data_IF_701799498400
#
_entry.id   IF_701799498400
#
_cell.length_a   1.000
_cell.length_b   1.000
_cell.length_c   1.000
_cell.angle_alpha   90.00
_cell.angle_beta   90.00
_cell.angle_gamma   90.00
#
_symmetry.space_group_name_H-M   'P 1'
#
loop_
_entity.id
_entity.type
_entity.pdbx_description
1 polymer ?
#
# COMPACT_ATOMS: atom_id res chain seq x y z
N UNK A 1 5.20 33.90 -8.81
CA UNK A 1 5.19 33.94 -7.25
C UNK A 1 7.00 33.25 -6.37
N UNK A 2 7.30 34.46 -6.29
CA UNK A 2 8.72 34.58 -5.57
C UNK A 2 8.60 33.26 -4.08
N UNK A 3 9.55 32.48 -4.11
CA UNK A 3 10.10 31.85 -3.16
C UNK A 3 9.78 32.28 -1.74
N UNK A 4 8.66 31.20 -0.98
CA UNK A 4 8.31 32.02 0.70
C UNK A 4 9.77 31.38 1.10
N UNK A 5 10.59 32.03 1.80
CA UNK A 5 11.61 31.48 2.61
C UNK A 5 10.90 30.83 3.63
N UNK A 6 11.11 29.46 3.97
CA UNK A 6 10.63 28.76 5.22
C UNK A 6 12.26 28.69 6.33
N UNK A 7 12.25 29.75 7.53
CA UNK A 7 12.78 29.72 8.63
C UNK A 7 12.25 28.54 9.38
N UNK A 8 13.48 27.60 9.53
CA UNK A 8 13.19 26.70 10.20
C UNK A 8 13.20 26.84 11.25
N UNK A 9 12.29 26.03 12.85
CA UNK A 9 11.99 26.76 14.19
C UNK A 9 13.10 26.40 14.96
N UNK A 10 13.49 27.24 15.62
CA UNK A 10 14.48 27.15 16.88
C UNK A 10 15.29 25.89 17.09
N UNK A 11 16.44 25.72 16.88
CA UNK A 11 17.28 24.66 17.42
C UNK A 11 16.55 24.21 18.97
N UNK A 12 15.96 23.08 19.21
CA UNK A 12 16.04 23.03 20.67
C UNK A 12 16.94 21.90 20.64
N UNK A 13 17.63 21.97 21.54
CA UNK A 13 19.02 21.07 21.71
C UNK A 13 18.33 19.44 21.22
N UNK A 14 18.58 18.86 20.56
CA UNK A 14 18.96 17.36 20.30
C UNK A 14 19.52 16.86 21.49
N UNK A 15 18.88 16.47 22.62
CA UNK A 15 19.57 15.35 23.68
C UNK A 15 21.00 14.62 23.23
N UNK A 16 21.64 14.95 24.37
CA UNK A 16 23.15 15.08 24.67
C UNK A 16 23.82 13.65 24.33
N UNK A 17 23.99 13.16 23.06
CA UNK A 17 24.30 11.55 22.49
C UNK A 17 25.29 11.03 23.14
N UNK A 18 25.92 11.35 24.02
CA UNK A 18 26.69 10.74 25.12
C UNK A 18 25.95 9.69 26.14
N UNK A 19 24.91 10.01 25.85
CA UNK A 19 23.85 9.42 27.17
C UNK A 19 23.33 8.13 27.08
N UNK A 20 23.27 7.92 25.44
CA UNK A 20 22.64 6.79 25.30
C UNK A 20 24.17 5.57 25.02
N UNK A 21 24.80 5.81 25.28
CA UNK A 21 26.25 4.70 25.74
C UNK A 21 25.94 4.58 27.38
N UNK A 22 24.80 4.55 28.26
CA UNK A 22 25.19 4.51 29.58
C UNK A 22 23.54 3.31 29.54
N UNK A 23 23.02 3.00 28.88
CA UNK A 23 22.06 2.00 28.94
C UNK A 23 22.66 0.54 29.50
N UNK A 24 23.09 0.58 30.38
CA UNK A 24 23.01 -0.79 30.86
C UNK A 24 22.20 -1.35 31.48
N UNK A 25 21.73 -2.46 30.63
CA UNK A 25 20.07 -3.62 31.24
C UNK A 25 19.20 -2.75 32.33
N UNK A 26 19.10 -1.96 31.84
CA UNK A 26 17.08 -2.16 32.68
C UNK A 26 16.94 -2.69 31.95
N UNK A 27 16.05 -3.59 33.32
CA UNK A 27 15.27 -4.72 33.29
C UNK A 27 14.17 -4.95 32.00
N UNK A 28 14.31 -5.96 31.25
CA UNK A 28 13.04 -6.04 30.20
C UNK A 28 11.79 -5.96 30.48
N UNK A 29 11.33 -5.63 31.81
CA UNK A 29 10.14 -5.74 32.47
C UNK A 29 9.77 -4.37 32.43
N UNK A 30 10.70 -3.28 32.23
CA UNK A 30 10.71 -1.73 32.65
C UNK A 30 10.64 -1.77 31.62
N UNK A 31 11.30 -2.16 30.26
CA UNK A 31 11.31 -1.09 29.00
C UNK A 31 10.35 -1.46 28.17
N UNK A 32 9.64 -2.99 28.69
CA UNK A 32 8.48 -3.36 28.36
C UNK A 32 6.80 -2.12 28.44
N UNK A 33 7.15 -2.26 29.77
CA UNK A 33 5.91 -1.32 30.56
C UNK A 33 6.29 0.34 29.82
N UNK A 34 7.04 0.97 29.79
CA UNK A 34 7.90 2.36 28.82
C UNK A 34 7.06 2.64 27.48
N UNK A 35 7.61 1.29 26.79
CA UNK A 35 7.23 1.45 25.80
C UNK A 35 5.58 1.59 25.12
N UNK A 36 4.75 0.42 25.97
CA UNK A 36 3.60 0.23 25.86
C UNK A 36 2.60 1.66 26.63
N UNK A 37 3.17 2.49 27.82
CA UNK A 37 2.97 3.70 27.92
C UNK A 37 3.13 4.72 27.26
N UNK A 38 3.94 4.72 26.50
CA UNK A 38 4.46 5.49 25.29
C UNK A 38 3.67 5.71 24.32
N UNK A 39 3.18 4.08 23.75
CA UNK A 39 2.20 3.46 22.70
C UNK A 39 0.36 4.20 23.26
N UNK A 40 0.15 4.00 24.66
CA UNK A 40 -0.91 4.71 24.95
C UNK A 40 -0.97 6.11 25.03
N UNK A 41 0.20 6.85 25.32
CA UNK A 41 0.09 8.43 25.47
C UNK A 41 0.07 8.85 23.64
N UNK A 42 0.63 8.25 23.29
CA UNK A 42 0.76 8.55 21.51
C UNK A 42 -0.93 8.34 20.88
N UNK A 43 -1.62 7.23 21.11
CA UNK A 43 -2.73 7.03 20.69
C UNK A 43 -3.93 7.95 21.75
N UNK A 44 -3.46 8.34 22.40
CA UNK A 44 -4.57 9.26 23.10
C UNK A 44 -4.21 10.61 22.89
N UNK A 45 -3.09 11.22 22.36
CA UNK A 45 -2.61 12.38 21.44
C UNK A 45 -3.15 12.19 20.23
N UNK A 46 -3.14 11.34 19.65
CA UNK A 46 -3.78 11.03 18.25
C UNK A 46 -5.62 11.04 18.16
N UNK A 47 -5.99 10.60 19.36
CA UNK A 47 -7.79 10.90 19.09
C UNK A 47 -8.00 12.18 19.42
N UNK A 48 -6.74 12.73 20.40
CA UNK A 48 -7.59 14.18 20.87
C UNK A 48 -7.20 15.20 19.52
N UNK A 49 -6.30 15.10 18.84
CA UNK A 49 -5.88 15.68 17.55
C UNK A 49 -7.49 15.43 16.29
N UNK A 50 -7.51 14.32 16.08
CA UNK A 50 -8.51 13.92 15.57
C UNK A 50 -9.93 13.47 15.25
N UNK A 51 -10.55 14.20 16.15
CA UNK A 51 -12.28 13.90 16.35
C UNK A 51 -13.09 13.81 15.22
N UNK A 52 -12.64 14.49 14.25
CA UNK A 52 -13.44 14.63 12.80
C UNK A 52 -13.48 13.14 12.09
N UNK A 53 -12.25 12.67 12.16
CA UNK A 53 -11.76 11.12 11.61
C UNK A 53 -12.10 10.02 12.97
N UNK A 54 -12.55 10.35 13.79
CA UNK A 54 -13.05 9.63 14.90
C UNK A 54 -14.72 9.24 14.86
N UNK A 55 -15.39 10.39 14.28
CA UNK A 55 -16.74 10.57 14.02
C UNK A 55 -17.04 10.31 12.96
N UNK A 56 -16.34 9.76 11.82
CA UNK A 56 -16.69 9.85 10.43
C UNK A 56 -15.77 8.09 10.50
N UNK A 57 -14.98 7.69 11.37
CA UNK A 57 -15.19 6.18 11.22
C UNK A 57 -15.78 5.25 11.77
N UNK A 58 -16.63 5.93 13.01
CA UNK A 58 -17.94 5.53 13.65
C UNK A 58 -19.14 5.28 12.86
N UNK A 59 -19.20 6.56 11.96
CA UNK A 59 -20.09 6.84 10.99
C UNK A 59 -20.26 5.46 9.84
N UNK A 60 -18.94 4.78 9.54
CA UNK A 60 -18.20 4.21 8.57
C UNK A 60 -18.71 2.75 8.53
N UNK A 61 -18.06 2.53 10.38
CA UNK A 61 -18.18 1.12 10.75
C UNK A 61 -19.62 0.81 10.76
N UNK A 62 -21.26 2.15 10.46
CA UNK A 62 -22.04 1.27 10.74
C UNK A 62 -22.40 0.66 9.29
N UNK A 63 -21.80 0.68 8.17
CA UNK A 63 -21.87 0.31 6.36
C UNK A 63 -21.09 -1.05 6.56
N UNK A 64 -19.54 -0.79 7.16
CA UNK A 64 -18.61 -1.37 6.47
C UNK A 64 -17.71 -2.10 7.73
N UNK A 65 -17.53 -3.01 7.65
CA UNK A 65 -16.78 -3.92 8.54
C UNK A 65 -15.13 -3.94 9.18
N UNK A 66 -15.28 -3.14 10.47
CA UNK A 66 -14.33 -2.16 10.70
C UNK A 66 -14.10 -0.70 10.34
N UNK A 67 -15.16 -0.43 9.69
CA UNK A 67 -14.93 1.29 8.94
C UNK A 67 -14.45 1.37 7.69
N UNK A 68 -13.94 -0.11 7.18
CA UNK A 68 -12.90 -0.12 6.23
C UNK A 68 -13.35 -1.23 5.06
N UNK A 69 -12.61 -0.64 3.73
CA UNK A 69 -12.73 -1.57 2.71
C UNK A 69 -12.04 -1.92 2.24
N UNK A 70 -10.46 -1.82 2.57
CA UNK A 70 -9.08 -2.69 2.27
C UNK A 70 -8.08 -2.43 3.44
N UNK A 71 -8.21 -3.86 4.17
CA UNK A 71 -8.13 -3.77 5.10
C UNK A 71 -6.18 -2.88 5.77
N UNK A 72 -5.01 -2.96 4.91
CA UNK A 72 -4.21 -2.27 5.13
C UNK A 72 -4.21 -0.65 5.61
N UNK A 73 -5.67 -0.13 5.01
CA UNK A 73 -5.69 1.52 5.63
C UNK A 73 -6.66 1.81 6.75
N UNK A 74 -6.54 0.34 7.32
CA UNK A 74 -7.44 0.70 9.11
C UNK A 74 -5.84 0.35 9.78
N UNK A 75 -6.11 1.15 11.06
CA UNK A 75 -5.06 1.44 11.38
C UNK A 75 -5.48 1.74 13.12
N UNK A 76 -5.39 1.70 14.42
CA UNK A 76 -5.94 1.68 15.43
C UNK A 76 -5.19 2.81 15.98
N UNK A 77 -5.93 3.51 16.77
CA UNK A 77 -7.37 3.49 17.08
C UNK A 77 -8.39 3.54 15.92
N UNK A 78 -8.17 4.22 15.34
CA UNK A 78 -8.98 4.28 14.11
C UNK A 78 -8.22 5.23 12.99
N UNK A 79 -8.67 4.81 11.49
CA UNK A 79 -7.72 5.47 10.18
C UNK A 79 -7.90 7.22 10.13
N UNK A 80 -7.26 8.05 9.97
CA UNK A 80 -7.30 9.63 9.15
C UNK A 80 -8.48 9.26 8.32
N UNK A 81 -9.07 10.18 7.92
CA UNK A 81 -10.10 10.94 6.97
C UNK A 81 -9.61 12.14 6.08
N UNK A 82 -8.68 11.26 4.98
CA UNK A 82 -8.40 12.21 4.10
C UNK A 82 -9.05 13.63 3.07
N UNK A 83 -9.04 14.51 3.53
CA UNK A 83 -10.04 15.20 2.87
C UNK A 83 -9.28 15.76 1.34
N UNK A 84 -8.07 15.85 1.00
CA UNK A 84 -7.82 16.35 -0.10
C UNK A 84 -6.36 16.20 -0.17
N UNK A 85 -6.06 16.35 -1.79
CA UNK A 85 -4.59 16.50 -2.07
C UNK A 85 -4.57 17.00 -3.13
N UNK A 86 -3.01 17.49 -2.57
CA UNK A 86 -2.48 18.28 -4.28
C UNK A 86 -0.73 18.32 -4.29
N UNK A 87 -0.06 18.05 -5.28
CA UNK A 87 1.08 17.64 -5.68
C UNK A 87 1.42 16.27 -4.65
N UNK A 88 2.70 16.70 -3.94
CA UNK A 88 2.73 15.72 -2.41
C UNK A 88 2.21 15.63 -1.60
N UNK A 89 1.32 16.83 -1.54
CA UNK A 89 0.25 17.22 0.07
C UNK A 89 -0.79 16.43 0.11
N UNK A 90 -1.26 15.91 1.37
CA UNK A 90 -2.16 15.61 1.87
C UNK A 90 -3.24 16.67 2.97
N UNK A 91 -4.07 16.53 3.07
CA UNK A 91 -4.95 17.21 4.41
C UNK A 91 -6.11 16.45 4.77
N UNK A 92 -6.00 16.20 6.15
CA UNK A 92 -7.21 15.75 6.75
C UNK A 92 -8.22 16.51 6.54
N UNK A 93 -9.29 15.48 7.56
CA UNK A 93 -10.71 16.43 7.56
C UNK A 93 -10.54 16.58 9.03
N UNK A 94 -9.64 16.81 9.75
CA UNK A 94 -9.14 17.41 10.64
C UNK A 94 -8.28 18.63 10.73
N UNK A 95 -7.86 19.17 9.41
CA UNK A 95 -7.45 20.13 8.97
C UNK A 95 -5.23 19.82 8.98
N UNK A 96 -5.03 18.59 9.12
CA UNK A 96 -3.97 18.72 9.56
C UNK A 96 -3.12 18.56 7.93
N UNK A 97 -2.01 18.94 7.57
CA UNK A 97 -1.44 18.95 6.36
C UNK A 97 -0.26 17.87 6.75
N UNK A 98 0.12 16.93 5.27
CA UNK A 98 1.11 15.61 5.45
C UNK A 98 1.97 15.89 4.41
N UNK A 99 3.08 15.49 4.15
CA UNK A 99 3.79 15.11 2.76
C UNK A 99 3.13 14.31 2.42
N UNK A 100 2.92 13.23 1.70
CA UNK A 100 2.39 11.98 1.55
C UNK A 100 3.78 11.40 1.05
N UNK A 101 4.61 10.66 2.04
CA UNK A 101 5.67 9.67 1.85
C UNK A 101 4.87 8.53 1.55
N UNK A 102 3.74 8.09 1.82
CA UNK A 102 3.12 5.96 1.07
C UNK A 102 3.00 6.43 -0.26
N UNK A 103 2.48 7.53 -0.87
CA UNK A 103 2.48 7.38 -2.31
C UNK A 103 1.62 6.65 -3.17
N UNK A 104 -0.02 5.84 -2.49
CA UNK A 104 -0.74 5.14 -3.00
C UNK A 104 0.17 3.77 -2.75
N UNK A 105 0.82 3.03 -1.71
CA UNK A 105 1.86 1.92 -2.34
C UNK A 105 2.34 1.81 -2.99
N UNK A 106 2.96 3.00 -3.92
CA UNK A 106 3.91 3.24 -5.42
C UNK A 106 2.76 3.21 -6.13
N UNK A 107 1.47 3.54 -6.34
CA UNK A 107 0.58 3.72 -6.87
C UNK A 107 0.66 5.27 -7.68
N UNK A 108 0.70 6.06 -6.74
CA UNK A 108 0.55 7.16 -7.10
C UNK A 108 2.05 7.75 -7.24
N UNK A 109 2.46 7.39 -7.73
CA UNK A 109 4.42 8.03 -8.54
C UNK A 109 4.22 9.50 -8.78
N UNK A 110 2.76 9.97 -9.71
CA UNK A 110 2.73 10.99 -9.85
C UNK A 110 1.90 12.36 -9.00
N UNK A 111 1.47 12.10 -7.80
CA UNK A 111 1.30 12.74 -6.96
C UNK A 111 -0.34 13.18 -7.24
N UNK A 112 -0.78 13.41 -6.38
CA UNK A 112 -2.47 13.84 -6.60
C UNK A 112 -2.97 14.79 -7.29
N UNK A 113 -2.16 15.74 -8.42
CA UNK A 113 -3.03 16.17 -8.64
C UNK A 113 -1.67 16.93 -10.14
N UNK A 114 -1.02 15.70 -10.68
CA UNK A 114 -0.23 15.39 -11.95
C UNK A 114 -1.44 16.89 -12.85
N UNK A 115 -0.87 17.87 -13.16
CA UNK A 115 -1.94 18.33 -14.53
C UNK A 115 -1.69 17.45 -15.80
N UNK A 116 -0.79 16.62 -16.29
CA UNK A 116 -1.02 15.80 -17.65
C UNK A 116 -1.68 14.77 -17.37
N UNK A 117 -2.14 14.08 -16.19
CA UNK A 117 -3.13 12.88 -15.80
C UNK A 117 -4.58 13.71 -16.30
N UNK A 118 -4.40 14.53 -15.21
CA UNK A 118 -5.70 15.56 -15.49
C UNK A 118 -6.44 16.36 -17.20
N UNK A 119 -5.38 16.41 -17.48
CA UNK A 119 -5.81 17.25 -19.09
C UNK A 119 -6.20 15.97 -20.01
N UNK A 120 -5.39 14.69 -19.47
CA UNK A 120 -5.71 13.41 -20.34
C UNK A 120 -6.91 12.86 -20.23
N UNK A 121 -7.45 12.58 -18.83
CA UNK A 121 -9.28 12.49 -18.13
C UNK A 121 -9.90 13.03 -18.99
N UNK A 122 -10.05 14.55 -18.68
CA UNK A 122 -10.72 15.39 -19.24
C UNK A 122 -11.06 15.73 -20.85
N UNK A 123 -9.60 15.27 -21.94
CA UNK A 123 -9.84 15.00 -22.95
C UNK A 123 -10.41 14.11 -23.39
N UNK A 124 -10.27 12.83 -22.35
CA UNK A 124 -10.30 10.83 -22.52
C UNK A 124 -12.48 10.86 -22.69
N UNK A 125 -12.72 11.80 -21.68
CA UNK A 125 -14.14 12.30 -21.48
C UNK A 125 -14.92 13.17 -22.49
N UNK A 126 -14.19 13.98 -22.92
CA UNK A 126 -14.99 15.00 -23.77
C UNK A 126 -14.58 14.58 -25.26
N UNK A 127 -13.75 13.65 -25.50
CA UNK A 127 -13.39 13.34 -27.09
C UNK A 127 -13.76 11.70 -26.99
N UNK A 128 -13.75 10.97 -26.06
CA UNK A 128 -14.20 9.55 -26.44
C UNK A 128 -15.24 8.99 -25.74
N UNK A 129 -15.30 9.26 -24.54
CA UNK A 129 -16.28 8.63 -23.87
C UNK A 129 -16.05 7.60 -22.94
N UNK A 130 -17.00 7.24 -21.89
CA UNK A 130 -16.77 6.04 -21.03
C UNK A 130 -17.76 4.36 -21.73
N UNK A 131 -17.32 3.23 -21.34
CA UNK A 131 -18.23 2.55 -21.35
C UNK A 131 -18.88 1.84 -23.01
N UNK A 132 -17.56 2.32 -23.75
CA UNK A 132 -17.89 2.43 -25.47
C UNK A 132 -18.73 0.60 -25.24
N UNK A 133 -18.18 -0.26 -24.55
CA UNK A 133 -18.54 -1.58 -25.13
C UNK A 133 -18.22 -2.33 -26.27
N UNK A 134 -16.68 -1.37 -26.72
CA UNK A 134 -16.02 -1.56 -27.85
C UNK A 134 -14.28 -1.59 -27.43
N UNK A 135 -13.66 -2.23 -28.54
CA UNK A 135 -12.08 -1.83 -28.35
C UNK A 135 -11.58 -0.32 -28.89
N UNK A 136 -10.80 0.42 -28.14
CA UNK A 136 -10.15 1.45 -28.64
C UNK A 136 -8.84 1.27 -29.24
N UNK A 137 -8.42 2.77 -30.05
CA UNK A 137 -6.75 2.04 -30.08
C UNK A 137 -6.18 2.31 -29.50
N UNK A 138 -6.52 2.83 -28.63
CA UNK A 138 -5.73 3.20 -27.04
C UNK A 138 -5.09 2.57 -26.19
N UNK A 139 -5.72 1.06 -26.07
CA UNK A 139 -5.43 -0.18 -25.85
C UNK A 139 -4.01 -0.58 -26.36
N UNK A 140 -3.90 -1.30 -28.02
CA UNK A 140 -3.22 -1.53 -28.64
C UNK A 140 -1.81 -0.07 -28.09
N UNK A 141 -1.84 0.68 -28.10
CA UNK A 141 -0.87 1.63 -28.27
C UNK A 141 0.15 1.65 -26.92
N UNK A 142 -0.85 1.17 -25.61
CA UNK A 142 -0.92 1.48 -24.51
C UNK A 142 -0.14 -0.02 -24.39
N UNK A 143 -0.36 -0.62 -24.86
CA UNK A 143 0.50 -2.19 -24.72
C UNK A 143 1.87 -1.84 -25.48
N UNK A 144 1.48 -1.72 -26.48
CA UNK A 144 3.00 -1.95 -27.56
C UNK A 144 4.09 -0.73 -26.23
N UNK A 145 3.71 0.29 -25.76
CA UNK A 145 4.47 0.74 -24.79
C UNK A 145 5.14 0.27 -23.89
N UNK A 146 3.89 -0.56 -23.06
CA UNK A 146 4.75 -1.77 -21.95
C UNK A 146 5.53 -2.82 -23.13
N UNK A 147 5.13 -3.45 -23.78
CA UNK A 147 5.97 -4.40 -24.25
C UNK A 147 7.29 -3.77 -25.18
N UNK A 148 7.20 -2.71 -25.48
CA UNK A 148 8.56 -2.28 -25.58
C UNK A 148 9.76 -1.48 -24.09
N UNK A 149 8.71 -1.36 -23.39
CA UNK A 149 9.98 -0.69 -22.17
C UNK A 149 10.52 -2.14 -21.40
N UNK A 150 9.52 -3.24 -21.57
CA UNK A 150 9.85 -4.07 -20.44
C UNK A 150 10.35 -5.34 -21.84
N UNK A 151 10.32 -5.25 -22.51
CA UNK A 151 10.70 -6.87 -23.58
C UNK A 151 10.15 -7.42 -23.52
N UNK A 152 8.38 -7.11 -23.48
CA UNK A 152 7.46 -8.46 -23.62
C UNK A 152 7.10 -8.41 -25.13
N UNK A 153 6.55 -9.73 -25.27
CA UNK A 153 6.27 -10.18 -26.42
C UNK A 153 4.48 -9.63 -26.49
N UNK A 154 3.71 -10.02 -25.77
CA UNK A 154 2.70 -10.00 -25.53
C UNK A 154 2.13 -9.52 -24.23
N UNK A 155 0.71 -8.53 -24.13
CA UNK A 155 0.15 -8.84 -22.60
C UNK A 155 -1.58 -8.61 -22.67
N UNK A 156 -1.65 -8.64 -21.70
CA UNK A 156 -3.39 -8.34 -21.62
C UNK A 156 -3.29 -7.10 -20.06
N UNK A 157 -4.66 -6.48 -20.63
CA UNK A 157 -4.54 -5.20 -19.07
C UNK A 157 -5.75 -6.49 -18.39
N UNK A 158 -5.83 -6.41 -17.23
CA UNK A 158 -6.75 -6.25 -15.60
C UNK A 158 -6.87 -5.69 -15.05
N UNK A 159 -8.13 -5.36 -14.29
CA UNK A 159 -8.03 -4.02 -13.30
C UNK A 159 -7.21 -4.13 -12.04
N UNK A 160 -6.50 -5.23 -11.45
CA UNK A 160 -5.75 -5.18 -10.55
C UNK A 160 -4.73 -6.21 -10.53
N UNK A 161 -3.43 -5.77 -10.15
CA UNK A 161 -2.49 -6.41 -9.88
C UNK A 161 -2.88 -8.20 -9.35
N UNK A 162 -4.05 -8.41 -8.75
CA UNK A 162 -4.75 -9.49 -7.76
C UNK A 162 -5.23 -10.56 -9.39
N UNK A 163 -5.62 -9.50 -10.36
CA UNK A 163 -6.36 -10.44 -11.51
C UNK A 163 -5.42 -10.42 -12.09
N UNK A 164 -3.72 -9.63 -12.39
CA UNK A 164 -2.75 -9.99 -13.25
C UNK A 164 -1.69 -11.63 -12.62
N UNK A 165 -1.92 -11.63 -11.28
CA UNK A 165 -1.34 -12.56 -11.05
C UNK A 165 -2.82 -13.88 -10.75
N UNK A 166 -3.35 -13.95 -10.65
CA UNK A 166 -4.66 -14.90 -11.04
C UNK A 166 -4.38 -15.12 -12.23
N UNK A 167 -4.32 -14.76 -13.39
CA UNK A 167 -4.22 -14.56 -14.74
C UNK A 167 -3.10 -15.39 -15.14
N UNK A 168 -1.75 -15.13 -14.64
CA UNK A 168 -0.34 -15.25 -14.97
C UNK A 168 -0.36 -16.84 -14.41
N UNK A 169 -1.02 -16.91 -13.15
CA UNK A 169 -0.99 -18.71 -12.28
C UNK A 169 -1.99 -19.47 -13.29
N UNK A 170 -2.92 -19.51 -13.55
CA UNK A 170 -3.71 -19.84 -14.72
C UNK A 170 -3.30 -20.08 -15.68
N UNK A 171 -2.43 -19.11 -16.52
CA UNK A 171 -2.02 -19.59 -17.95
C UNK A 171 -0.76 -20.12 -17.54
N UNK A 172 0.41 -20.21 -16.80
CA UNK A 172 0.96 -21.23 -16.36
C UNK A 172 1.09 -22.84 -16.21
N UNK A 173 -0.28 -22.74 -15.43
CA UNK A 173 -1.12 -24.43 -15.24
C UNK A 173 -1.55 -24.96 -16.39
N UNK A 174 -1.74 -24.02 -17.31
CA UNK A 174 -2.51 -24.52 -18.46
C UNK A 174 -1.88 -24.89 -19.56
N UNK A 175 -0.35 -23.79 -19.34
CA UNK A 175 0.78 -24.47 -20.16
C UNK A 175 2.03 -25.37 -20.00
N UNK A 176 1.71 -25.81 -18.86
CA UNK A 176 2.75 -26.93 -18.46
C UNK A 176 1.80 -27.78 -17.58
N UNK A 177 0.92 -28.01 -17.80
CA UNK A 177 0.21 -28.55 -17.45
C UNK A 177 -0.03 -29.57 -15.88
N UNK A 178 1.22 -28.41 -14.79
CA UNK A 178 0.95 -28.59 -13.38
C UNK A 178 -0.22 -27.43 -12.61
N UNK A 179 0.19 -28.39 -11.65
CA UNK A 179 -1.38 -27.98 -10.60
C UNK A 179 -0.23 -26.95 -9.42
N UNK A 180 0.59 -27.51 -9.23
CA UNK A 180 1.36 -26.70 -7.62
C UNK A 180 2.06 -25.63 -8.02
N UNK A 181 2.02 -24.43 -7.16
CA UNK A 181 3.07 -23.63 -7.71
C UNK A 181 3.73 -23.11 -6.25
N UNK A 182 4.75 -22.84 -6.82
CA UNK A 182 6.34 -22.61 -5.67
C UNK A 182 5.87 -21.03 -5.33
N UNK A 183 6.11 -20.82 -4.15
CA UNK A 183 5.70 -19.39 -3.74
C UNK A 183 6.60 -19.02 -2.59
N UNK A 184 6.72 -17.54 -1.71
CA UNK A 184 7.88 -17.66 -0.94
C UNK A 184 7.09 -16.99 0.05
N UNK A 185 7.83 -17.22 1.73
CA UNK A 185 7.39 -16.82 3.13
C UNK A 185 7.23 -15.20 2.66
N UNK A 186 6.47 -14.60 3.14
CA UNK A 186 6.39 -12.64 2.55
C UNK A 186 6.16 -12.43 1.82
N UNK A 187 5.44 -13.25 0.93
CA UNK A 187 5.36 -12.96 -0.61
C UNK A 187 3.53 -12.39 -0.73
N UNK A 188 3.55 -11.51 -1.20
CA UNK A 188 2.38 -10.46 -1.32
C UNK A 188 2.37 -10.91 -2.84
N UNK A 189 0.93 -11.43 -3.57
CA UNK A 189 0.83 -10.91 -4.92
C UNK A 189 -0.58 -10.96 -5.02
N UNK A 190 -0.94 -10.14 -4.18
CA UNK A 190 -3.02 -9.61 -4.12
C UNK A 190 -3.70 -9.94 -3.16
N UNK A 191 -4.93 -10.13 -3.03
CA UNK A 191 -5.93 -9.78 -1.85
C UNK A 191 -5.97 -11.33 -1.60
N UNK A 192 -6.33 -12.09 -2.80
CA UNK A 192 -6.46 -13.69 -2.45
C UNK A 192 -5.02 -14.46 -2.51
N UNK A 193 -3.81 -14.07 -2.48
CA UNK A 193 -2.73 -14.62 -2.87
C UNK A 193 -1.28 -13.51 -1.91
N UNK A 194 -2.04 -13.96 -0.46
CA UNK A 194 -0.80 -13.42 0.49
C UNK A 194 -0.03 -14.56 1.28
N UNK A 195 1.12 -14.43 1.49
CA UNK A 195 1.72 -15.76 2.47
C UNK A 195 2.64 -14.71 2.98
N UNK A 196 2.24 -13.84 4.18
CA UNK A 196 2.99 -13.52 5.16
C UNK A 196 3.08 -14.03 6.19
N UNK A 197 2.69 -14.94 6.45
CA UNK A 197 2.56 -15.84 8.15
C UNK A 197 3.43 -17.15 7.85
N UNK A 198 4.39 -17.56 7.41
CA UNK A 198 4.73 -19.02 6.78
C UNK A 198 3.87 -20.05 6.39
N UNK A 199 2.52 -19.58 6.11
CA UNK A 199 1.34 -20.36 5.56
C UNK A 199 0.50 -19.42 4.71
N UNK A 200 -0.42 -19.84 3.78
CA UNK A 200 -0.85 -19.29 2.70
C UNK A 200 -1.66 -18.44 3.72
N UNK A 201 -2.33 -16.83 3.73
CA UNK A 201 -3.70 -16.47 4.16
C UNK A 201 -5.57 -16.99 4.18
N UNK A 202 -5.95 -17.14 5.10
CA UNK A 202 -7.09 -17.63 5.17
C UNK A 202 -7.73 -17.38 4.05
N UNK A 203 -7.75 -16.37 3.23
CA UNK A 203 -8.64 -15.64 2.13
C UNK A 203 -8.06 -16.05 0.76
N UNK A 204 -6.79 -16.76 1.09
CA UNK A 204 -6.35 -17.42 -0.14
C UNK A 204 -6.83 -18.39 -1.33
N UNK A 205 -6.96 -18.37 -2.54
CA UNK A 205 -7.99 -19.28 -3.36
C UNK A 205 -6.50 -20.78 -3.40
N UNK A 206 -7.24 -21.76 -3.34
CA UNK A 206 -6.44 -23.45 -3.79
C UNK A 206 -5.72 -23.31 -3.19
N UNK A 207 -6.02 -23.16 -1.58
CA UNK A 207 -5.30 -23.41 -0.30
C UNK A 207 -4.23 -24.94 -0.50
N UNK A 208 -4.47 -25.77 -1.30
CA UNK A 208 -4.18 -27.11 -0.99
C UNK A 208 -2.91 -27.17 -2.21
N UNK A 209 -2.99 -26.23 -2.99
CA UNK A 209 -2.21 -26.32 -4.41
C UNK A 209 -0.43 -25.21 -4.23
N UNK A 210 -0.54 -24.52 -3.17
CA UNK A 210 1.05 -23.72 -2.91
C UNK A 210 1.76 -24.63 -2.32
N UNK A 211 3.26 -24.47 -2.97
CA UNK A 211 4.65 -25.38 -2.34
C UNK A 211 5.49 -23.60 -1.46
N UNK A 212 5.27 -23.96 -0.22
CA UNK A 212 5.98 -23.04 0.74
C UNK A 212 7.28 -22.85 0.58
N UNK A 213 8.16 -22.09 0.04
CA UNK A 213 9.51 -21.96 0.28
C UNK A 213 10.19 -20.89 1.20
N UNK A 214 11.26 -20.52 1.45
CA UNK A 214 11.90 -19.69 2.66
C UNK A 214 12.60 -18.55 1.62
N UNK A 215 11.80 -17.20 1.63
CA UNK A 215 12.27 -16.05 1.13
C UNK A 215 13.91 -15.93 1.15
N UNK A 216 15.02 -16.04 0.14
CA UNK A 216 16.25 -15.97 0.24
C UNK A 216 17.20 -17.23 0.77
N UNK A 217 16.75 -18.01 0.67
CA UNK A 217 17.02 -19.64 1.23
C UNK A 217 17.17 -20.39 -0.35
N UNK A 218 17.81 -20.47 -0.80
CA UNK A 218 18.46 -21.52 -1.77
C UNK A 218 18.45 -22.96 -1.77
N UNK A 219 18.86 -23.63 -0.76
CA UNK A 219 18.82 -24.90 -0.30
C UNK A 219 17.68 -25.48 0.21
N UNK A 220 16.64 -24.38 0.70
CA UNK A 220 15.35 -25.32 1.03
C UNK A 220 14.51 -25.00 -0.30
N UNK A 221 14.41 -23.49 -0.84
CA UNK A 221 13.75 -23.96 -2.39
C UNK A 221 14.39 -24.77 -3.48
N UNK A 222 15.44 -25.55 -3.72
CA UNK A 222 15.84 -26.76 -4.31
C UNK A 222 15.12 -27.87 -3.67
N UNK A 223 15.38 -27.97 -2.28
CA UNK A 223 14.15 -29.51 -1.87
C UNK A 223 13.14 -29.05 -2.16
N UNK A 224 12.29 -27.96 -2.31
CA UNK A 224 11.12 -28.27 -2.84
C UNK A 224 10.18 -27.85 -4.34
N UNK A 225 11.25 -27.89 -4.94
CA UNK A 225 11.32 -27.91 -6.81
C UNK A 225 11.40 -29.38 -7.26
#
# INVERSE_FOLDING_TARGET
>A
MAPVAITPPADEPVGDIKKLQSIQQTDSHDSKAAIEHALEAAKERFVVRNPTSLKLHLEAEQSLPGGNTRSLLHNAPFPVFMQRGTGYMVISEDGHEYVDLVGELTAGLYGHSSPLIHATLKSTLDNVGLSLGATTRLEAQHAQLICKRFSLGRIRFTNSGTEANLHAIQAARHYTGKRKVLVFTGGYHGAVFCFSSGKPAANNVDMDDWIMAEYNNIEDAREKI
#
